data_IF_376484646649
#
_entry.id   IF_376484646649
#
_cell.length_a   1.000
_cell.length_b   1.000
_cell.length_c   1.000
_cell.angle_alpha   90.00
_cell.angle_beta   90.00
_cell.angle_gamma   90.00
#
_symmetry.space_group_name_H-M   'P 1'
#
loop_
_entity.id
_entity.type
_entity.pdbx_description
1 polymer ?
#
# COMPACT_ATOMS: atom_id res chain seq x y z
N UNK A 1 5.88 -23.51 3.95
CA UNK A 1 4.30 -23.09 4.07
C UNK A 1 3.71 -22.62 5.02
N UNK A 2 3.00 -21.50 4.44
CA UNK A 2 2.37 -20.20 5.17
C UNK A 2 2.92 -19.21 5.26
N UNK A 3 3.24 -18.09 4.30
CA UNK A 3 3.43 -17.07 4.24
C UNK A 3 2.40 -15.77 5.26
N UNK A 4 3.11 -14.85 5.28
CA UNK A 4 2.26 -13.89 6.05
C UNK A 4 0.88 -14.18 6.96
N UNK A 5 1.68 -13.34 8.50
CA UNK A 5 0.58 -12.96 9.26
C UNK A 5 0.20 -11.29 8.74
N UNK A 6 -0.87 -10.90 8.21
CA UNK A 6 -1.14 -9.98 8.34
C UNK A 6 -1.56 -9.19 9.99
N UNK A 7 -1.60 -8.14 9.57
CA UNK A 7 -1.11 -7.22 10.69
C UNK A 7 -0.97 -6.38 11.71
N UNK A 8 0.00 -5.02 10.78
CA UNK A 8 0.44 -4.22 11.46
C UNK A 8 0.33 -2.88 11.24
N UNK A 9 -0.34 -2.57 10.28
CA UNK A 9 -0.97 -1.24 10.04
C UNK A 9 -1.26 -0.51 11.23
N UNK A 10 -2.55 -0.77 11.79
CA UNK A 10 -3.22 -0.59 13.34
C UNK A 10 -2.42 -0.35 14.41
N UNK A 11 -1.34 -1.50 14.65
CA UNK A 11 -0.63 -1.66 16.11
C UNK A 11 0.54 -0.48 15.94
N UNK A 12 1.25 0.23 14.77
CA UNK A 12 2.11 1.52 14.31
C UNK A 12 1.15 2.97 14.93
N UNK A 13 -0.01 3.22 14.73
CA UNK A 13 -0.65 4.09 14.67
C UNK A 13 -1.22 4.93 15.98
N UNK A 14 -1.00 3.47 17.02
CA UNK A 14 -1.37 3.52 18.64
C UNK A 14 -0.39 4.03 19.05
N UNK A 15 1.27 3.88 18.69
CA UNK A 15 2.53 4.08 19.40
C UNK A 15 2.83 5.19 19.26
N UNK A 16 2.10 6.80 17.81
CA UNK A 16 2.41 7.48 17.83
C UNK A 16 1.37 8.80 18.40
N UNK A 17 0.55 8.32 19.47
CA UNK A 17 -0.78 9.32 19.88
C UNK A 17 -1.11 10.50 18.50
N UNK A 18 -1.14 9.73 17.38
CA UNK A 18 -1.76 10.30 16.41
C UNK A 18 -3.41 10.05 16.57
N UNK A 19 -4.21 10.95 16.58
CA UNK A 19 -5.21 10.86 16.21
C UNK A 19 -5.87 10.15 14.97
N UNK A 20 -5.97 9.04 14.86
CA UNK A 20 -6.43 8.59 13.59
C UNK A 20 -7.84 9.25 13.27
N UNK A 21 -8.57 10.41 12.65
CA UNK A 21 -9.55 11.01 12.64
C UNK A 21 -10.04 10.68 11.50
N UNK A 22 -11.41 9.85 10.82
CA UNK A 22 -11.50 10.63 9.87
C UNK A 22 -12.36 11.55 9.19
N UNK A 23 -12.08 11.90 8.19
CA UNK A 23 -11.97 13.56 7.37
C UNK A 23 -12.97 12.62 6.05
N UNK A 24 -14.56 13.33 5.91
CA UNK A 24 -15.38 12.87 5.19
C UNK A 24 -14.82 13.59 4.06
N UNK A 25 -13.73 14.76 3.57
CA UNK A 25 -13.33 14.99 2.52
C UNK A 25 -12.47 14.21 1.58
N UNK A 26 -11.65 13.38 2.51
CA UNK A 26 -10.56 12.38 1.68
C UNK A 26 -10.88 11.17 0.72
N UNK A 27 -12.12 10.82 1.60
CA UNK A 27 -12.79 9.78 0.53
C UNK A 27 -14.23 9.57 0.50
N UNK A 28 -14.20 9.14 -0.84
CA UNK A 28 -15.48 8.97 -1.53
C UNK A 28 -16.73 7.95 -0.92
N UNK A 29 -16.09 7.79 0.47
CA UNK A 29 -16.69 6.30 0.91
C UNK A 29 -17.36 6.62 1.87
N UNK A 30 -19.07 6.55 2.27
CA UNK A 30 -19.82 6.98 3.31
C UNK A 30 -19.27 6.32 4.73
N UNK A 31 -19.26 7.22 5.73
CA UNK A 31 -19.08 6.34 7.41
C UNK A 31 -20.29 5.56 7.37
N UNK A 32 -21.33 5.57 7.00
CA UNK A 32 -22.72 4.60 7.41
C UNK A 32 -22.56 3.96 6.15
N UNK A 33 -21.79 3.46 5.09
CA UNK A 33 -21.91 2.19 4.60
C UNK A 33 -21.50 1.06 4.77
N UNK A 34 -22.33 0.01 4.16
CA UNK A 34 -22.16 -1.71 4.65
C UNK A 34 -20.47 -1.78 4.36
N UNK A 35 -19.53 -2.65 5.08
CA UNK A 35 -18.95 -3.26 4.58
C UNK A 35 -18.78 -3.88 3.04
N UNK A 36 -19.68 -4.37 2.79
CA UNK A 36 -20.00 -5.38 1.73
C UNK A 36 -19.80 -4.53 0.42
N UNK A 37 -20.74 -3.30 0.85
CA UNK A 37 -21.08 -1.81 0.01
C UNK A 37 -19.45 -1.53 -0.53
N UNK A 38 -18.70 -1.08 0.36
CA UNK A 38 -17.15 -0.79 0.13
C UNK A 38 -16.26 -1.64 -0.29
N UNK A 39 -16.63 -2.98 -0.15
CA UNK A 39 -15.61 -3.95 -0.83
C UNK A 39 -15.86 -4.03 -2.25
N UNK A 40 -17.69 -3.93 -2.60
CA UNK A 40 -17.60 -3.70 -3.92
C UNK A 40 -17.38 -2.63 -4.63
N UNK A 41 -17.62 -1.69 -4.03
CA UNK A 41 -17.18 -0.35 -5.07
C UNK A 41 -15.71 0.29 -4.47
N UNK A 42 -14.56 -0.71 -4.55
CA UNK A 42 -12.99 -0.76 -4.08
C UNK A 42 -12.92 -2.00 -5.52
N UNK A 43 -13.60 -2.76 -6.01
CA UNK A 43 -12.99 -3.37 -7.16
C UNK A 43 -13.48 -2.48 -8.72
N UNK A 44 -12.70 -2.71 -9.48
CA UNK A 44 -13.03 -2.61 -10.98
C UNK A 44 -13.83 -3.59 -11.51
N UNK A 45 -15.15 -3.36 -11.51
CA UNK A 45 -16.05 -4.04 -11.84
C UNK A 45 -16.26 -4.58 -13.27
N UNK A 46 -15.62 -4.13 -14.33
CA UNK A 46 -15.44 -3.90 -15.72
C UNK A 46 -14.80 -3.26 -16.31
N UNK A 47 -13.47 -4.26 -16.85
CA UNK A 47 -12.28 -3.66 -18.20
C UNK A 47 -13.30 -3.28 -19.52
N UNK A 48 -14.27 -1.91 -19.40
CA UNK A 48 -15.03 -2.01 -20.80
C UNK A 48 -13.71 -1.48 -22.15
N UNK A 49 -13.13 -0.32 -21.49
CA UNK A 49 -12.29 0.15 -22.21
C UNK A 49 -11.26 -0.73 -22.50
N UNK A 50 -10.51 -0.91 -23.69
CA UNK A 50 -9.56 -1.27 -24.87
C UNK A 50 -8.45 -0.23 -24.70
N UNK A 51 -8.54 0.66 -23.27
CA UNK A 51 -7.55 1.49 -23.14
C UNK A 51 -6.01 1.03 -22.94
N UNK A 52 -5.08 1.45 -23.86
CA UNK A 52 -3.68 1.07 -23.82
C UNK A 52 -3.18 2.45 -23.24
N UNK A 53 -2.55 1.98 -21.49
CA UNK A 53 -1.91 2.35 -20.84
C UNK A 53 -0.23 2.58 -21.57
N UNK A 54 0.11 2.05 -22.59
CA UNK A 54 1.60 1.95 -22.66
C UNK A 54 1.96 3.38 -23.00
N UNK A 55 1.59 4.67 -23.74
CA UNK A 55 1.98 5.92 -24.14
C UNK A 55 2.27 6.81 -22.80
N UNK A 56 0.71 5.93 -21.24
CA UNK A 56 1.24 7.07 -20.19
C UNK A 56 2.75 6.32 -19.62
N UNK A 57 3.19 4.79 -19.73
CA UNK A 57 3.95 4.23 -19.23
C UNK A 57 5.55 4.49 -19.92
N UNK A 58 5.47 4.47 -21.19
CA UNK A 58 6.27 5.37 -21.99
C UNK A 58 6.88 6.67 -21.90
N UNK A 59 5.98 7.17 -21.38
CA UNK A 59 6.03 8.70 -20.78
C UNK A 59 6.73 9.06 -19.42
N UNK A 60 6.31 8.11 -18.54
CA UNK A 60 6.58 8.87 -16.86
C UNK A 60 6.95 7.45 -16.40
N UNK A 61 7.77 6.17 -17.13
CA UNK A 61 8.54 5.31 -16.83
C UNK A 61 9.86 5.79 -16.10
N UNK A 62 10.24 5.10 -14.75
CA UNK A 62 11.67 5.64 -14.23
C UNK A 62 12.73 4.98 -15.38
N UNK A 63 13.57 6.07 -15.99
CA UNK A 63 14.68 6.11 -16.91
C UNK A 63 15.49 5.23 -15.59
N UNK A 64 15.67 5.12 -14.69
CA UNK A 64 16.73 4.56 -13.68
C UNK A 64 15.75 4.13 -12.41
N UNK A 65 15.92 2.65 -12.26
CA UNK A 65 15.54 2.29 -11.03
C UNK A 65 16.79 2.56 -9.89
N UNK A 66 15.98 2.97 -8.57
CA UNK A 66 17.22 3.21 -7.53
C UNK A 66 16.56 2.08 -6.24
N UNK A 67 17.26 0.80 -5.83
CA UNK A 67 16.90 0.16 -4.78
C UNK A 67 17.34 0.77 -3.40
N UNK A 68 16.84 1.19 -3.02
CA UNK A 68 17.06 2.01 -1.21
C UNK A 68 17.30 0.24 -0.36
N UNK A 69 18.41 0.08 -0.08
CA UNK A 69 19.40 -0.97 0.83
C UNK A 69 18.45 -0.31 2.56
N UNK A 70 17.63 -0.88 3.23
CA UNK A 70 17.43 -0.60 4.49
C UNK A 70 17.57 -1.36 5.17
N UNK A 71 19.46 -1.26 5.84
CA UNK A 71 19.96 -2.25 6.54
C UNK A 71 19.67 -2.19 7.93
N UNK A 72 18.72 -3.33 8.09
CA UNK A 72 18.48 -3.59 9.97
C UNK A 72 19.65 -3.91 10.57
N UNK A 73 20.63 -2.86 11.30
CA UNK A 73 21.62 -3.19 12.31
C UNK A 73 21.66 -4.57 13.21
N UNK A 74 21.32 -5.54 12.28
CA UNK A 74 21.54 -6.91 13.61
C UNK A 74 22.71 -7.44 13.17
N UNK A 75 23.01 -8.19 14.30
CA UNK A 75 24.90 -8.99 14.66
C UNK A 75 24.98 -9.86 13.44
N UNK A 76 24.13 -10.16 13.29
CA UNK A 76 24.12 -11.97 11.99
C UNK A 76 24.05 -11.00 10.88
N UNK A 77 24.55 -9.98 10.33
CA UNK A 77 24.62 -9.44 9.27
C UNK A 77 26.14 -9.03 9.58
N UNK A 78 26.28 -8.47 10.17
CA UNK A 78 28.21 -8.03 10.16
C UNK A 78 28.88 -9.38 10.22
N UNK A 79 28.44 -10.62 10.61
CA UNK A 79 29.27 -11.58 11.07
C UNK A 79 29.38 -12.23 9.46
N UNK A 80 28.38 -12.29 8.66
CA UNK A 80 28.45 -13.17 7.37
C UNK A 80 29.10 -12.29 6.45
N UNK A 81 29.58 -10.80 6.19
CA UNK A 81 30.02 -10.38 5.09
C UNK A 81 31.35 -10.02 4.99
N UNK A 82 32.51 -11.00 6.20
CA UNK A 82 33.36 -11.31 6.49
C UNK A 82 34.06 -12.51 5.62
#
# INVERSE_FOLDING_TARGET
MNLYPDMTLEASAALFGIPIRFDPVLTRFAVDDTIEALVYNMFIETWINDTSYEKYFDACAPKECTYTYHYRSDALETLTTF
#
